data_IF_523017165508
#
_entry.id   IF_523017165508
#
_cell.length_a   1.000
_cell.length_b   1.000
_cell.length_c   1.000
_cell.angle_alpha   90.00
_cell.angle_beta   90.00
_cell.angle_gamma   90.00
#
_symmetry.space_group_name_H-M   'P 1'
#
loop_
_entity.id
_entity.type
_entity.pdbx_description
1 polymer ?
#
# COMPACT_ATOMS: atom_id res chain seq x y z
N UNK A 1 33.51 5.39 -36.18
CA UNK A 1 33.28 6.90 -34.92
C UNK A 1 31.55 6.88 -35.54
N UNK A 2 31.09 6.98 -36.41
CA UNK A 2 29.66 7.97 -36.77
C UNK A 2 28.50 6.77 -36.84
N UNK A 3 28.90 5.66 -37.14
CA UNK A 3 27.85 4.66 -36.80
C UNK A 3 27.78 3.51 -35.25
N UNK A 4 28.48 4.03 -34.00
CA UNK A 4 28.33 3.42 -33.09
C UNK A 4 27.32 4.73 -32.26
N UNK A 5 27.00 6.06 -32.74
CA UNK A 5 26.40 6.70 -32.40
C UNK A 5 24.75 6.81 -32.54
N UNK A 6 25.03 6.00 -34.02
CA UNK A 6 23.28 6.07 -34.71
C UNK A 6 22.42 4.45 -33.75
N UNK A 7 23.56 3.51 -33.00
CA UNK A 7 23.30 2.45 -32.21
C UNK A 7 22.63 2.47 -31.35
N UNK A 8 23.04 3.26 -30.17
CA UNK A 8 23.44 4.02 -29.03
C UNK A 8 22.07 4.34 -28.56
N UNK A 9 20.96 5.13 -29.58
CA UNK A 9 19.69 5.96 -29.43
C UNK A 9 18.85 4.95 -29.39
N UNK A 10 18.62 3.77 -30.22
CA UNK A 10 16.97 2.60 -29.57
C UNK A 10 17.61 2.12 -28.40
N UNK A 11 18.83 2.14 -28.05
CA UNK A 11 19.44 1.32 -26.67
C UNK A 11 18.83 2.15 -24.99
N UNK A 12 19.02 3.38 -25.38
CA UNK A 12 18.34 4.39 -24.53
C UNK A 12 17.16 4.01 -23.95
N UNK A 13 16.14 4.42 -25.58
CA UNK A 13 14.79 4.65 -25.58
C UNK A 13 14.30 2.98 -25.06
N UNK A 14 14.75 2.06 -24.85
CA UNK A 14 14.66 0.71 -24.38
C UNK A 14 14.97 0.25 -23.04
N UNK A 15 15.59 0.83 -22.32
CA UNK A 15 15.96 1.51 -21.18
C UNK A 15 15.00 2.11 -20.38
N UNK A 16 14.37 2.74 -21.26
CA UNK A 16 13.28 3.44 -20.64
C UNK A 16 11.42 3.03 -20.65
N UNK A 17 11.88 1.86 -21.36
CA UNK A 17 10.59 1.29 -20.82
C UNK A 17 10.77 -0.05 -19.89
N UNK A 18 11.79 -0.63 -18.96
CA UNK A 18 12.02 -1.04 -18.20
C UNK A 18 11.60 -0.20 -16.83
N UNK A 19 11.87 0.91 -16.82
CA UNK A 19 11.23 1.83 -15.66
C UNK A 19 9.89 1.10 -14.88
N UNK A 20 9.97 0.92 -13.53
CA UNK A 20 8.90 0.86 -12.32
C UNK A 20 7.69 2.26 -12.82
N UNK A 21 6.55 1.66 -13.09
CA UNK A 21 5.62 2.13 -13.08
C UNK A 21 5.07 2.84 -11.92
N UNK A 22 4.23 3.96 -11.47
CA UNK A 22 3.35 3.93 -10.50
C UNK A 22 2.30 2.95 -10.51
N UNK A 23 1.98 2.22 -11.42
CA UNK A 23 0.79 1.55 -11.16
C UNK A 23 1.61 -0.31 -11.01
N UNK A 24 2.51 -0.12 -11.15
CA UNK A 24 3.27 -1.66 -11.05
C UNK A 24 3.40 -2.33 -9.68
N UNK A 25 3.05 -3.27 -9.20
CA UNK A 25 3.46 -3.91 -7.69
C UNK A 25 4.19 -3.56 -7.32
N UNK A 26 4.04 -2.94 -6.04
CA UNK A 26 5.58 -2.49 -5.39
C UNK A 26 5.72 -3.57 -4.03
N UNK A 27 6.42 -3.20 -3.14
CA UNK A 27 6.72 -4.99 -1.89
C UNK A 27 5.35 -4.87 -1.35
N UNK A 28 4.90 -5.87 -1.01
CA UNK A 28 3.80 -6.43 -0.95
C UNK A 28 2.32 -6.70 -1.52
N UNK A 29 2.79 -6.19 -3.17
CA UNK A 29 1.67 -6.66 -3.71
C UNK A 29 1.24 -5.13 -3.93
N UNK A 30 1.06 -4.64 -3.36
CA UNK A 30 0.19 -3.30 -3.96
C UNK A 30 0.92 -2.22 -4.08
N UNK A 31 0.12 -1.51 -5.07
CA UNK A 31 0.68 -0.41 -5.88
C UNK A 31 0.99 0.62 -5.10
N UNK A 32 1.54 1.90 -5.79
CA UNK A 32 2.00 3.52 -5.02
C UNK A 32 0.85 4.45 -4.22
N UNK A 33 -0.27 4.27 -5.21
CA UNK A 33 -1.46 4.66 -5.03
C UNK A 33 -1.97 4.17 -4.35
N UNK A 34 -2.11 2.68 -3.91
CA UNK A 34 -3.08 1.74 -2.88
C UNK A 34 -2.59 2.24 -1.19
N UNK A 35 -0.82 2.15 -1.75
CA UNK A 35 0.03 2.10 -0.46
C UNK A 35 -0.34 3.54 0.29
N UNK A 36 -0.56 4.71 -0.40
CA UNK A 36 -0.90 5.76 -0.44
C UNK A 36 -2.38 6.44 0.18
N UNK A 37 -3.15 5.06 -0.27
CA UNK A 37 -4.50 5.56 0.09
C UNK A 37 -4.40 4.67 1.58
N UNK A 38 -4.24 3.98 1.50
CA UNK A 38 -3.65 2.74 2.71
C UNK A 38 -2.96 4.04 3.80
N UNK A 39 -2.31 4.73 3.83
CA UNK A 39 -1.64 5.69 4.97
C UNK A 39 -2.65 6.91 5.34
N UNK A 40 -3.49 7.16 4.19
CA UNK A 40 -4.56 8.32 4.66
C UNK A 40 -5.40 7.62 5.54
N UNK A 41 -5.96 6.57 4.90
CA UNK A 41 -6.89 5.95 5.97
C UNK A 41 -6.11 5.71 7.72
N UNK A 42 -5.54 5.28 7.87
CA UNK A 42 -4.32 5.30 8.75
C UNK A 42 -4.38 6.22 9.61
N UNK A 43 -4.04 7.37 9.21
CA UNK A 43 -3.69 9.19 9.28
C UNK A 43 -5.09 9.19 9.86
N UNK A 44 -6.29 9.08 9.65
CA UNK A 44 -8.07 9.30 10.33
C UNK A 44 -8.24 8.37 11.41
N UNK A 45 -7.53 7.66 10.90
CA UNK A 45 -7.47 6.42 12.88
C UNK A 45 -7.46 7.03 13.60
N UNK A 46 -6.08 6.98 13.56
CA UNK A 46 -5.17 7.94 14.20
C UNK A 46 -5.38 9.56 14.66
N UNK A 47 -6.22 10.13 13.82
CA UNK A 47 -6.55 11.45 14.00
C UNK A 47 -7.84 11.49 15.43
N UNK A 48 -8.78 9.89 15.38
CA UNK A 48 -9.56 9.91 15.98
C UNK A 48 -8.91 8.97 16.96
N UNK A 49 -8.52 8.79 17.31
CA UNK A 49 -7.91 8.29 18.53
C UNK A 49 -7.98 8.48 19.89
N UNK A 50 -9.26 7.02 20.49
CA UNK A 50 -10.01 7.71 21.43
C UNK A 50 -8.30 8.04 23.26
N UNK A 51 -8.96 8.57 23.67
CA UNK A 51 -8.47 9.02 25.15
C UNK A 51 -7.85 6.82 25.93
N UNK A 52 -6.86 7.40 26.63
CA UNK A 52 -6.33 5.99 26.85
C UNK A 52 -6.90 5.44 28.18
N UNK A 53 -7.31 4.37 27.48
CA UNK A 53 -8.33 3.36 28.36
C UNK A 53 -9.45 3.77 27.58
N UNK A 54 -9.88 3.82 26.97
CA UNK A 54 -11.46 3.66 26.32
C UNK A 54 -11.79 2.46 25.78
N UNK A 55 -10.61 1.19 25.56
CA UNK A 55 -11.00 -0.13 25.60
C UNK A 55 -10.48 -1.02 26.56
N UNK A 56 -10.79 -0.39 28.10
CA UNK A 56 -10.54 -0.81 29.49
C UNK A 56 -12.02 -1.38 29.67
N UNK A 57 -12.59 -2.05 28.61
CA UNK A 57 -13.82 -2.62 28.94
C UNK A 57 -13.41 -4.08 29.67
N UNK A 58 -14.33 -4.17 31.01
CA UNK A 58 -13.79 -5.50 31.78
C UNK A 58 -14.32 -7.46 30.79
N UNK A 59 -13.18 -7.78 31.65
CA UNK A 59 -13.58 -9.06 30.64
C UNK A 59 -14.59 -9.93 30.94
N UNK A 60 -15.30 -9.13 31.46
CA UNK A 60 -17.14 -9.82 31.52
C UNK A 60 -17.82 -9.16 30.67
N UNK A 61 -17.55 -8.65 29.59
CA UNK A 61 -18.65 -7.87 28.38
C UNK A 61 -18.45 -8.90 27.12
N UNK A 62 -17.31 -9.77 27.49
CA UNK A 62 -17.14 -10.23 26.13
C UNK A 62 -17.28 -12.43 26.06
N UNK A 63 -17.89 -12.82 26.70
CA UNK A 63 -18.13 -14.17 26.49
C UNK A 63 -19.39 -14.32 25.34
N UNK A 64 -18.99 -15.89 24.46
CA UNK A 64 -19.81 -15.51 23.09
C UNK A 64 -21.08 -16.20 22.90
N UNK A 65 -21.48 -15.23 22.10
CA UNK A 65 -23.36 -15.92 21.72
C UNK A 65 -22.50 -16.72 20.36
N UNK A 66 -22.17 -17.87 20.84
CA UNK A 66 -22.09 -18.93 19.07
C UNK A 66 -24.12 -19.42 18.67
N UNK A 67 -24.82 -18.56 18.51
CA UNK A 67 -25.52 -18.99 17.60
C UNK A 67 -26.76 -18.30 16.80
N UNK A 68 -26.46 -17.77 15.60
CA UNK A 68 -27.12 -17.56 14.29
C UNK A 68 -26.12 -17.62 13.12
N UNK A 69 -26.20 -19.33 12.26
CA UNK A 69 -26.94 -19.86 11.75
C UNK A 69 -26.98 -19.76 10.46
N UNK A 70 -26.65 -20.95 9.69
CA UNK A 70 -26.74 -21.26 8.33
C UNK A 70 -25.76 -20.75 7.55
#
# INVERSE_FOLDING_TARGET
MRHGALLALPLVLALAACGKKDTDPGPGGVTVAEAKALDEAAAMIDARKPPSGALDEDPASAAPSSAAGD
#
